data_IF_378552528026
#
_entry.id   IF_378552528026
#
_cell.length_a   1.000
_cell.length_b   1.000
_cell.length_c   1.000
_cell.angle_alpha   90.00
_cell.angle_beta   90.00
_cell.angle_gamma   90.00
#
_symmetry.space_group_name_H-M   'P 1'
#
loop_
_entity.id
_entity.type
_entity.pdbx_description
1 polymer ?
#
# COMPACT_ATOMS: atom_id res chain seq x y z
N UNK A 1 8.07 -4.93 -17.51
CA UNK A 1 6.38 -5.16 -16.56
C UNK A 1 5.63 -6.06 -17.55
N UNK A 2 5.25 -7.36 -17.13
CA UNK A 2 4.08 -7.92 -17.88
C UNK A 2 2.72 -7.09 -17.61
N UNK A 3 2.13 -6.49 -18.21
CA UNK A 3 1.19 -5.05 -18.53
C UNK A 3 -0.26 -5.91 -17.28
N UNK A 4 0.13 -7.51 -17.82
CA UNK A 4 -1.19 -8.28 -16.53
C UNK A 4 -1.04 -8.24 -15.37
N UNK A 5 0.29 -7.71 -15.00
CA UNK A 5 0.06 -7.69 -13.39
C UNK A 5 -0.49 -6.42 -12.90
N UNK A 6 -0.43 -5.18 -13.29
CA UNK A 6 -1.02 -3.68 -13.14
C UNK A 6 -2.43 -4.14 -13.73
N UNK A 7 -2.97 -4.62 -15.06
CA UNK A 7 -4.14 -5.09 -14.53
C UNK A 7 -5.25 -5.91 -14.00
N UNK A 8 -4.51 -6.98 -13.09
CA UNK A 8 -5.22 -7.55 -12.73
C UNK A 8 -5.28 -6.82 -10.91
N UNK A 9 -4.56 -6.02 -10.54
CA UNK A 9 -4.65 -4.91 -9.65
C UNK A 9 -5.52 -3.93 -9.78
N UNK A 10 -5.70 -3.12 -10.99
CA UNK A 10 -6.74 -2.48 -11.57
C UNK A 10 -8.23 -3.37 -11.72
N UNK A 11 -8.19 -4.25 -11.90
CA UNK A 11 -9.39 -5.07 -12.48
C UNK A 11 -9.65 -5.51 -10.92
N UNK A 12 -8.88 -5.73 -9.87
CA UNK A 12 -9.32 -6.39 -8.57
C UNK A 12 -10.06 -5.27 -7.92
N UNK A 13 -9.28 -4.01 -8.20
CA UNK A 13 -9.99 -2.33 -7.07
C UNK A 13 -11.05 -2.43 -7.90
N UNK A 14 -11.33 -2.27 -9.67
CA UNK A 14 -12.44 -1.87 -10.10
C UNK A 14 -13.56 -2.84 -10.46
N UNK A 15 -13.21 -4.34 -9.91
CA UNK A 15 -13.89 -5.20 -9.31
C UNK A 15 -15.25 -4.95 -8.31
N UNK A 16 -14.15 -4.87 -7.65
CA UNK A 16 -14.90 -4.07 -5.98
C UNK A 16 -16.08 -3.14 -6.07
N UNK A 17 -15.96 -2.22 -7.15
CA UNK A 17 -17.08 -1.64 -8.20
C UNK A 17 -17.93 -2.19 -8.29
N UNK A 18 -18.36 -3.40 -8.55
CA UNK A 18 -19.50 -3.54 -9.02
C UNK A 18 -20.22 -4.37 -8.44
N UNK A 19 -21.66 -3.63 -8.52
CA UNK A 19 -22.92 -3.99 -7.44
C UNK A 19 -23.03 -4.86 -8.41
N UNK A 20 -22.79 -6.77 -7.50
CA UNK A 20 -23.38 -7.55 -8.29
C UNK A 20 -24.77 -8.17 -8.27
N UNK A 21 -25.60 -6.93 -7.45
CA UNK A 21 -26.95 -7.43 -7.38
C UNK A 21 -27.59 -6.10 -8.63
N UNK A 22 -27.20 -5.13 -9.07
CA UNK A 22 -27.94 -4.89 -10.34
C UNK A 22 -26.75 -5.10 -11.37
N UNK A 23 -25.47 -5.34 -11.37
CA UNK A 23 -25.18 -5.48 -12.69
C UNK A 23 -24.64 -4.21 -13.45
N UNK A 24 -24.04 -3.25 -12.29
CA UNK A 24 -24.13 -1.61 -12.47
C UNK A 24 -22.57 -1.02 -11.94
N UNK A 25 -21.60 -0.41 -12.57
CA UNK A 25 -20.33 0.55 -11.81
C UNK A 25 -21.21 1.67 -11.22
N UNK A 26 -21.00 1.16 -10.01
CA UNK A 26 -21.19 2.36 -8.44
C UNK A 26 -19.67 3.22 -8.39
N UNK A 27 -19.49 4.26 -9.09
CA UNK A 27 -18.67 5.10 -8.65
C UNK A 27 -18.08 5.73 -7.05
N UNK A 28 -19.74 5.33 -6.00
CA UNK A 28 -19.75 5.83 -5.32
C UNK A 28 -19.02 4.80 -4.00
N UNK A 29 -18.98 3.47 -4.61
CA UNK A 29 -18.52 2.39 -3.75
C UNK A 29 -16.85 3.07 -3.49
N UNK A 30 -16.08 3.36 -5.01
CA UNK A 30 -14.81 3.44 -4.90
C UNK A 30 -14.41 4.91 -4.30
N UNK A 31 -15.38 5.65 -3.83
CA UNK A 31 -15.44 6.59 -2.51
C UNK A 31 -15.12 6.55 -1.53
N UNK A 32 -15.73 5.40 -0.59
CA UNK A 32 -15.45 4.75 0.53
C UNK A 32 -14.09 3.89 0.70
N UNK A 33 -13.71 3.74 -0.52
CA UNK A 33 -12.02 3.04 -0.51
C UNK A 33 -10.83 4.29 -0.63
N UNK A 34 -11.43 5.54 -0.96
CA UNK A 34 -10.82 6.31 -0.81
C UNK A 34 -10.37 7.46 0.60
N UNK A 35 -9.82 6.49 1.67
CA UNK A 35 -9.66 7.53 2.97
C UNK A 35 -8.31 7.87 3.41
N UNK A 36 -8.02 9.40 3.32
CA UNK A 36 -7.16 9.93 2.63
C UNK A 36 -6.43 9.69 3.94
N UNK A 37 -6.92 10.35 5.12
CA UNK A 37 -6.50 9.70 6.54
C UNK A 37 -5.85 8.20 6.72
N UNK A 38 -6.49 7.57 6.15
CA UNK A 38 -5.71 6.04 6.58
C UNK A 38 -4.53 5.97 5.39
N UNK A 39 -4.56 6.72 4.47
CA UNK A 39 -3.29 6.60 3.18
C UNK A 39 -1.98 7.18 3.57
N UNK A 40 -2.20 8.54 4.61
CA UNK A 40 -1.34 9.40 5.58
C UNK A 40 -0.90 8.31 6.24
N UNK A 41 -1.38 7.92 6.88
CA UNK A 41 -1.18 6.86 8.27
C UNK A 41 -0.40 5.83 7.76
N UNK A 42 -0.59 5.01 6.70
CA UNK A 42 0.36 4.27 6.19
C UNK A 42 1.53 4.56 5.70
N UNK A 43 1.46 5.66 4.21
CA UNK A 43 2.63 6.13 3.79
C UNK A 43 3.75 6.86 4.44
N UNK A 44 3.07 7.77 4.98
CA UNK A 44 3.78 8.62 5.74
C UNK A 44 4.83 8.04 6.50
N UNK A 45 4.49 7.28 7.74
CA UNK A 45 5.79 6.61 8.33
C UNK A 45 6.64 5.88 7.42
N UNK A 46 6.13 4.90 6.26
CA UNK A 46 6.60 4.09 5.51
C UNK A 46 7.57 4.92 4.59
N UNK A 47 7.73 6.25 4.31
CA UNK A 47 8.48 6.63 3.68
C UNK A 47 9.20 7.40 4.38
N UNK A 48 9.44 8.33 5.51
CA UNK A 48 10.55 8.29 6.35
C UNK A 48 11.63 7.41 7.20
N UNK A 49 10.45 5.80 7.62
CA UNK A 49 11.38 4.81 7.19
C UNK A 49 12.40 4.51 6.82
N UNK A 50 11.94 4.13 5.26
CA UNK A 50 12.65 4.18 3.95
C UNK A 50 13.89 4.80 4.10
N UNK A 51 13.54 6.38 3.89
CA UNK A 51 14.64 7.48 3.97
C UNK A 51 15.68 7.01 4.92
N UNK A 52 15.17 7.28 6.66
CA UNK A 52 15.63 6.97 7.51
C UNK A 52 16.75 5.65 7.55
N UNK A 53 16.51 4.65 7.26
CA UNK A 53 16.95 3.42 7.27
C UNK A 53 17.97 2.98 5.75
N UNK A 54 17.80 3.53 4.86
CA UNK A 54 18.70 3.44 3.34
C UNK A 54 19.12 4.54 3.28
N UNK A 55 18.70 6.02 2.89
CA UNK A 55 18.91 7.15 2.60
C UNK A 55 17.83 7.99 1.22
N UNK A 56 18.13 8.91 1.60
CA UNK A 56 17.10 9.65 0.51
C UNK A 56 17.23 8.94 -1.24
N UNK A 57 19.03 8.95 -1.62
CA UNK A 57 19.14 8.33 -2.75
C UNK A 57 18.70 7.16 -3.13
N UNK A 58 18.85 6.04 -2.14
CA UNK A 58 18.61 5.02 -2.47
C UNK A 58 16.84 4.85 -2.68
N UNK A 59 16.33 5.49 -1.72
CA UNK A 59 14.88 5.49 -1.96
C UNK A 59 14.12 6.35 -2.99
N UNK A 60 14.70 7.22 -3.77
CA UNK A 60 14.31 7.48 -4.81
C UNK A 60 15.02 7.29 -5.79
N UNK A 61 15.88 5.89 -5.61
CA UNK A 61 15.93 5.00 -6.68
C UNK A 61 14.63 3.58 -6.79
N UNK A 62 14.30 3.57 -5.47
CA UNK A 62 13.54 2.79 -5.29
C UNK A 62 11.72 2.67 -6.71
N UNK A 63 11.52 4.52 -6.94
CA UNK A 63 11.14 4.92 -8.09
C UNK A 63 11.38 4.66 -9.35
N UNK A 64 12.73 5.28 -9.56
CA UNK A 64 13.28 5.30 -11.21
C UNK A 64 13.81 3.79 -11.58
N UNK A 65 14.30 2.62 -10.57
CA UNK A 65 15.13 1.07 -10.98
C UNK A 65 13.58 0.27 -11.49
N UNK A 66 12.81 0.18 -11.07
CA UNK A 66 11.92 -1.04 -10.94
C UNK A 66 11.09 -0.82 -12.24
N UNK A 67 11.15 0.70 -12.50
CA UNK A 67 10.02 1.42 -13.83
C UNK A 67 11.51 2.18 -14.97
N UNK A 68 12.18 1.68 -14.77
CA UNK A 68 13.59 2.39 -15.64
C UNK A 68 13.95 0.93 -16.44
N UNK A 69 14.90 0.92 -17.16
CA UNK A 69 16.03 -0.10 -17.29
C UNK A 69 17.21 -0.97 -16.28
N UNK A 70 16.81 -1.79 -15.71
CA UNK A 70 17.63 -2.55 -14.39
C UNK A 70 19.22 -2.79 -14.93
N UNK A 71 19.12 -3.18 -16.22
CA UNK A 71 20.07 -3.73 -16.49
C UNK A 71 21.53 -2.56 -16.70
N UNK A 72 20.99 -1.55 -16.16
CA UNK A 72 22.23 -0.43 -16.36
C UNK A 72 22.66 -0.03 -14.78
N UNK A 73 22.24 -1.02 -14.18
CA UNK A 73 22.38 -0.17 -12.72
C UNK A 73 23.48 -1.66 -11.98
N UNK A 74 24.07 -0.90 -11.04
CA UNK A 74 25.36 -1.89 -10.75
C UNK A 74 24.67 -2.61 -9.84
N UNK A 75 25.14 -4.08 -9.53
CA UNK A 75 24.64 -5.24 -8.59
C UNK A 75 24.50 -4.69 -7.55
N UNK A 76 25.66 -3.71 -6.38
CA UNK A 76 25.17 -3.70 -5.59
C UNK A 76 23.79 -2.60 -5.10
N UNK A 77 23.53 -1.59 -5.79
CA UNK A 77 22.83 -0.47 -5.69
C UNK A 77 20.98 -1.67 -6.11
N UNK A 78 21.67 -2.72 -7.44
CA UNK A 78 20.02 -3.22 -7.28
C UNK A 78 19.71 -4.33 -6.03
N UNK A 79 20.71 -4.47 -4.84
CA UNK A 79 20.69 -5.62 -3.84
C UNK A 79 20.36 -4.28 -2.98
N UNK A 80 20.80 -3.21 -2.90
CA UNK A 80 20.21 -1.89 -1.70
C UNK A 80 18.35 -1.82 -2.41
N UNK A 81 18.34 -1.49 -3.24
CA UNK A 81 17.07 -1.13 -4.04
C UNK A 81 15.59 -2.53 -3.58
N UNK A 82 16.57 -3.31 -4.17
CA UNK A 82 15.67 -4.34 -3.77
C UNK A 82 15.06 -4.85 -1.94
N UNK A 83 16.09 -4.84 -1.02
CA UNK A 83 16.22 -4.16 0.52
C UNK A 83 15.03 -3.42 0.56
N UNK A 84 14.95 -1.57 0.00
CA UNK A 84 14.39 -1.08 0.65
C UNK A 84 13.28 -1.37 0.38
N UNK A 85 12.86 -2.10 -1.13
CA UNK A 85 11.35 -2.47 -1.47
C UNK A 85 10.53 -2.70 -0.63
N UNK A 86 11.53 -4.43 -0.11
CA UNK A 86 10.92 -5.02 0.72
C UNK A 86 10.57 -4.57 2.17
N UNK A 87 10.94 -3.70 3.04
CA UNK A 87 11.73 -3.38 3.78
C UNK A 87 9.79 -1.92 3.92
N UNK A 88 10.11 -1.28 2.69
CA UNK A 88 8.95 -0.51 2.49
C UNK A 88 7.70 -1.47 2.91
N UNK A 89 7.88 -2.57 2.15
CA UNK A 89 6.46 -3.13 2.03
C UNK A 89 6.08 -3.98 3.16
N UNK A 90 7.08 -4.33 3.60
CA UNK A 90 6.48 -4.60 5.27
C UNK A 90 6.52 -3.96 6.14
N UNK A 91 6.96 -2.41 6.03
CA UNK A 91 6.35 -1.12 6.79
C UNK A 91 4.99 -1.00 6.49
N UNK A 92 4.44 -0.95 5.17
CA UNK A 92 3.46 -0.31 5.14
C UNK A 92 1.83 -1.77 6.04
N UNK A 93 2.81 -2.76 5.96
CA UNK A 93 1.88 -3.76 6.91
C UNK A 93 1.56 -3.52 8.64
N UNK A 94 2.43 -3.42 8.54
CA UNK A 94 2.76 -2.55 10.17
C UNK A 94 2.27 -1.43 10.73
N UNK A 95 1.86 -0.77 9.89
CA UNK A 95 1.31 0.55 9.48
C UNK A 95 -0.09 0.21 9.69
N UNK A 96 -0.50 -0.66 8.27
CA UNK A 96 -1.97 -0.52 8.33
C UNK A 96 -2.57 -1.32 9.88
N UNK A 97 -1.89 -1.99 10.20
CA UNK A 97 -1.93 -3.11 11.57
C UNK A 97 -2.23 -1.80 12.74
N UNK A 98 -0.95 -1.32 12.83
CA UNK A 98 -1.33 0.23 13.82
C UNK A 98 -2.17 1.19 13.82
N UNK A 99 -2.56 1.53 12.34
CA UNK A 99 -3.64 2.30 12.32
C UNK A 99 -4.86 1.56 11.89
N UNK A 100 -5.27 0.80 11.77
CA UNK A 100 -6.41 -0.41 12.26
C UNK A 100 -6.39 -0.37 14.06
N UNK A 101 -5.61 -0.63 14.47
CA UNK A 101 -6.04 -0.50 16.45
C UNK A 101 -6.09 0.89 16.89
N UNK A 102 -5.48 2.01 16.01
CA UNK A 102 -5.75 3.20 16.58
C UNK A 102 -7.16 3.34 16.19
N UNK A 103 -7.86 2.79 15.13
CA UNK A 103 -9.17 3.12 14.78
C UNK A 103 -10.13 2.60 15.16
N UNK A 104 -10.11 1.50 15.83
CA UNK A 104 -10.58 0.49 16.85
C UNK A 104 -10.69 1.49 18.06
N UNK A 105 -9.51 1.59 18.47
CA UNK A 105 -9.51 2.34 19.87
C UNK A 105 -10.15 3.44 20.21
N UNK A 106 -10.56 4.16 18.60
CA UNK A 106 -10.97 5.72 19.02
C UNK A 106 -12.54 5.34 19.20
N UNK A 107 -12.96 4.20 17.96
CA UNK A 107 -14.13 3.63 17.83
C UNK A 107 -14.89 3.21 19.33
N UNK A 108 -14.03 2.86 19.95
CA UNK A 108 -14.64 2.30 21.40
C UNK A 108 -15.17 3.68 22.32
N UNK A 109 -14.52 4.70 22.00
CA UNK A 109 -14.55 5.68 22.50
C UNK A 109 -16.04 6.33 21.97
N UNK A 110 -16.51 6.03 20.79
CA UNK A 110 -17.77 6.33 20.12
C UNK A 110 -19.01 5.44 20.74
N UNK A 111 -18.92 4.59 21.65
CA UNK A 111 -19.97 3.46 21.98
C UNK A 111 -20.30 4.22 23.05
N UNK A 112 -19.76 5.04 24.09
CA UNK A 112 -20.05 5.66 25.08
C UNK A 112 -20.99 6.97 25.06
N UNK A 113 -21.03 7.15 23.58
CA UNK A 113 -22.07 8.42 23.24
C UNK A 113 -22.85 7.87 22.43
N UNK A 114 -22.92 6.96 22.23
CA UNK A 114 -24.76 6.04 21.49
C UNK A 114 -24.49 6.44 20.24
N UNK A 115 -23.56 6.32 19.41
CA UNK A 115 -23.05 7.22 17.92
C UNK A 115 -23.22 5.65 17.31
N UNK A 116 -23.48 5.45 15.52
CA UNK A 116 -22.95 4.96 14.59
C UNK A 116 -21.69 4.16 14.51
N UNK A 117 -21.20 2.99 14.99
CA UNK A 117 -20.21 2.53 15.10
C UNK A 117 -19.57 1.92 13.15
N UNK A 118 -20.51 1.63 12.23
CA UNK A 118 -20.20 1.12 11.30
C UNK A 118 -19.45 2.15 10.13
N UNK A 119 -19.50 3.38 10.48
CA UNK A 119 -18.31 4.32 9.83
C UNK A 119 -17.21 4.06 10.34
N UNK A 120 -16.91 4.06 11.38
CA UNK A 120 -15.76 3.81 12.25
C UNK A 120 -14.71 2.55 11.91
N UNK A 121 -15.40 2.13 12.07
CA UNK A 121 -14.73 0.50 11.64
C UNK A 121 -14.54 0.16 10.22
N UNK A 122 -15.37 0.59 9.47
CA UNK A 122 -15.31 0.48 8.22
C UNK A 122 -14.20 1.36 7.76
N UNK A 123 -13.45 2.56 8.47
CA UNK A 123 -12.49 3.31 8.34
C UNK A 123 -11.01 2.30 8.97
N UNK A 124 -11.16 1.69 9.81
CA UNK A 124 -10.02 1.03 10.56
C UNK A 124 -10.24 -0.28 9.18
N UNK A 125 -10.90 -0.60 8.81
CA UNK A 125 -10.67 -1.76 7.91
C UNK A 125 -9.68 -1.50 6.73
N UNK A 126 -10.16 -0.16 6.17
CA UNK A 126 -9.52 0.46 5.10
C UNK A 126 -8.05 0.58 5.19
N UNK A 127 -7.89 1.05 6.80
CA UNK A 127 -6.24 1.19 6.74
C UNK A 127 -5.52 0.12 6.85
N UNK A 128 -6.25 -0.97 6.86
CA UNK A 128 -5.44 -2.58 7.24
C UNK A 128 -5.58 -3.08 5.33
N UNK A 129 -6.15 -2.63 4.78
CA UNK A 129 -6.22 -3.09 3.42
C UNK A 129 -5.39 -2.21 2.43
N UNK A 130 -5.11 -0.67 2.85
CA UNK A 130 -4.12 0.02 2.03
C UNK A 130 -2.65 -0.44 2.77
N UNK A 131 -2.32 -1.20 3.90
CA UNK A 131 -1.11 -1.83 4.29
C UNK A 131 -0.84 -2.87 3.73
N UNK A 132 -2.01 -3.78 2.95
CA UNK A 132 -1.65 -5.31 2.28
C UNK A 132 -1.37 -5.12 0.84
N UNK A 133 -2.30 -3.75 0.46
CA UNK A 133 -2.37 -3.38 -1.31
C UNK A 133 -0.74 -3.19 -1.39
N UNK A 134 -0.24 -1.97 -0.61
CA UNK A 134 0.95 -1.49 -0.79
C UNK A 134 2.33 -2.22 -0.85
N UNK A 135 1.65 -3.30 0.35
CA UNK A 135 2.62 -4.11 0.64
C UNK A 135 2.80 -5.35 -0.87
N UNK A 136 1.96 -5.57 -1.81
CA UNK A 136 1.32 -6.63 -2.81
C UNK A 136 2.60 -5.50 -3.96
N UNK A 137 2.30 -4.11 -3.58
CA UNK A 137 3.07 -3.29 -4.47
C UNK A 137 4.36 -3.59 -4.86
N UNK A 138 5.03 -2.84 -3.50
CA UNK A 138 6.16 -3.32 -3.23
C UNK A 138 7.09 -4.32 -3.40
N UNK A 139 5.97 -5.35 -2.86
CA UNK A 139 6.87 -6.79 -3.70
C UNK A 139 6.79 -6.72 -4.59
N UNK A 140 5.99 -6.42 -5.44
CA UNK A 140 5.81 -6.96 -7.03
C UNK A 140 7.20 -6.25 -7.51
N UNK A 141 7.51 -4.82 -7.34
CA UNK A 141 8.36 -3.92 -7.71
C UNK A 141 10.22 -4.29 -7.02
N UNK A 142 10.27 -4.92 -6.06
CA UNK A 142 11.47 -5.90 -5.65
C UNK A 142 11.17 -6.91 -6.41
N UNK A 143 10.61 -7.96 -6.78
CA UNK A 143 10.52 -8.83 -7.34
C UNK A 143 10.74 -8.81 -8.83
N UNK A 144 10.59 -7.62 -9.41
CA UNK A 144 11.51 -7.31 -11.17
C UNK A 144 12.91 -6.59 -10.88
N UNK A 145 13.19 -6.27 -9.54
CA UNK A 145 14.46 -5.82 -9.61
C UNK A 145 15.15 -6.87 -9.51
N UNK A 146 15.34 -8.10 -8.56
CA UNK A 146 15.96 -8.92 -7.79
C UNK A 146 16.34 -10.20 -9.00
N UNK A 147 15.32 -10.00 -10.05
CA UNK A 147 15.57 -10.76 -11.23
C UNK A 147 16.75 -10.43 -12.34
N UNK A 148 17.49 -9.53 -12.41
CA UNK A 148 18.47 -8.70 -12.42
C UNK A 148 19.53 -9.06 -11.84
N UNK A 149 19.10 -9.01 -10.45
CA UNK A 149 20.65 -9.61 -9.13
C UNK A 149 21.20 -10.97 -9.47
N UNK A 150 21.98 -10.76 -9.70
CA UNK A 150 23.69 -12.08 -10.03
C UNK A 150 24.05 -12.69 -8.98
#
# INVERSE_FOLDING_TARGET
MKLGTIIFFVVLIFGSCLDMNKFQFNLGNLAYLLDLPSLVIVLVPTIFFAIGAYSWETYAKTWSVPFGDPENCDQPELVEVSKCLNTMGNMTVVMGIVGTFIGVILTLNYIQLGEDLAPAIAIAVVTLFYGFLFKALFMFASSKVEKYIK
#
